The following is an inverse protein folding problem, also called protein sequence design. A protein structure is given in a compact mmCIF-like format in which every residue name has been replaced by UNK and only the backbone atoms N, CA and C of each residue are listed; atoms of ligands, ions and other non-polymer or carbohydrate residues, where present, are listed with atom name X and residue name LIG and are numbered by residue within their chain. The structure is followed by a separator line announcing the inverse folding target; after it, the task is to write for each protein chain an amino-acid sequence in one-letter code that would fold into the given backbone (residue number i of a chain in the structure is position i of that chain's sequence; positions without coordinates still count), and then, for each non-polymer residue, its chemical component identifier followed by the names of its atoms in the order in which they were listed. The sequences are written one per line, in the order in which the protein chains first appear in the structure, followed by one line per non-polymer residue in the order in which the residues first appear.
data_IF_197936383117
#
_entry.id   IF_197936383117
#
_cell.length_a   1.000
_cell.length_b   1.000
_cell.length_c   1.000
_cell.angle_alpha   90.00
_cell.angle_beta   90.00
_cell.angle_gamma   90.00
#
_symmetry.space_group_name_H-M   'P 1'
#
loop_
_entity.id
_entity.type
_entity.pdbx_description
1 polymer ?
#
# COMPACT_ATOMS: atom_id res chain seq x y z
N UNK A 1 -36.18 -16.01 -43.25
CA UNK A 1 -34.84 -16.15 -42.41
C UNK A 1 -34.67 -17.30 -41.61
N UNK A 2 -33.64 -18.05 -41.18
CA UNK A 2 -33.91 -19.11 -40.57
C UNK A 2 -32.49 -18.03 -39.11
N UNK A 3 -33.36 -18.31 -37.92
CA UNK A 3 -32.70 -17.71 -37.11
C UNK A 3 -31.71 -18.80 -36.32
N UNK A 4 -30.54 -18.04 -36.72
CA UNK A 4 -29.29 -18.98 -36.11
C UNK A 4 -28.97 -19.22 -34.62
N UNK A 5 -29.32 -20.27 -34.22
CA UNK A 5 -29.08 -20.93 -32.78
C UNK A 5 -27.68 -20.24 -31.84
N UNK A 6 -28.01 -19.67 -31.15
CA UNK A 6 -26.88 -18.94 -30.19
C UNK A 6 -26.32 -19.65 -28.79
N UNK A 7 -25.18 -20.59 -29.20
CA UNK A 7 -24.40 -21.71 -28.30
C UNK A 7 -24.14 -20.54 -27.08
N UNK A 8 -23.43 -19.67 -27.19
CA UNK A 8 -22.37 -18.68 -26.11
C UNK A 8 -23.15 -17.65 -26.74
N UNK A 9 -23.15 -16.81 -25.39
CA UNK A 9 -23.82 -15.44 -25.27
C UNK A 9 -22.26 -14.61 -24.52
N UNK A 10 -21.81 -13.57 -25.32
CA UNK A 10 -21.31 -12.60 -24.13
C UNK A 10 -21.68 -12.51 -22.99
N UNK A 11 -20.57 -11.91 -21.95
CA UNK A 11 -20.50 -11.42 -20.96
C UNK A 11 -19.90 -10.37 -20.62
N UNK A 12 -20.35 -9.73 -19.77
CA UNK A 12 -19.00 -8.56 -19.20
C UNK A 12 -17.92 -9.25 -18.04
N UNK A 13 -16.96 -9.53 -18.40
CA UNK A 13 -15.88 -10.56 -17.59
C UNK A 13 -15.97 -10.07 -16.04
N UNK A 14 -16.34 -8.70 -16.32
CA UNK A 14 -16.20 -8.24 -14.93
C UNK A 14 -17.71 -8.51 -14.17
N UNK A 15 -18.70 -8.58 -14.56
CA UNK A 15 -19.97 -8.86 -14.22
C UNK A 15 -19.68 -10.22 -13.80
N UNK A 16 -19.07 -11.35 -14.87
CA UNK A 16 -18.78 -12.89 -14.44
C UNK A 16 -18.25 -13.37 -13.07
N UNK A 17 -17.00 -12.36 -12.70
CA UNK A 17 -15.88 -12.04 -11.87
C UNK A 17 -17.03 -12.03 -10.39
N UNK A 18 -18.38 -10.88 -10.17
CA UNK A 18 -18.82 -10.56 -9.51
C UNK A 18 -20.34 -11.25 -8.81
N UNK A 19 -20.78 -11.51 -9.87
CA UNK A 19 -21.40 -12.77 -9.85
C UNK A 19 -21.08 -13.88 -9.22
N UNK A 20 -20.35 -14.81 -9.94
CA UNK A 20 -19.84 -15.86 -9.54
C UNK A 20 -19.38 -15.34 -7.94
N UNK A 21 -18.58 -14.23 -8.06
CA UNK A 21 -18.58 -14.31 -6.26
C UNK A 21 -19.73 -14.37 -5.56
N UNK A 22 -20.93 -13.49 -5.81
CA UNK A 22 -22.51 -13.77 -5.18
C UNK A 22 -22.28 -15.13 -5.06
N UNK A 23 -22.77 -15.95 -6.13
CA UNK A 23 -23.14 -17.25 -5.73
C UNK A 23 -22.60 -18.10 -5.21
N UNK A 24 -21.21 -17.99 -5.31
CA UNK A 24 -20.33 -18.95 -3.91
C UNK A 24 -20.76 -18.74 -3.07
N UNK A 25 -20.83 -17.48 -2.53
CA UNK A 25 -21.14 -17.00 -1.18
C UNK A 25 -22.78 -17.27 -0.76
N UNK A 26 -23.52 -17.73 -1.68
CA UNK A 26 -24.59 -18.18 -1.27
C UNK A 26 -26.03 -17.27 -1.81
N UNK A 27 -25.46 -16.01 -2.43
CA UNK A 27 -26.27 -15.47 -2.79
C UNK A 27 -26.93 -15.20 -4.36
N UNK A 28 -28.18 -14.56 -4.30
CA UNK A 28 -28.47 -14.21 -5.69
C UNK A 28 -28.54 -12.90 -6.34
N UNK A 29 -28.33 -13.08 -7.95
CA UNK A 29 -28.72 -11.22 -7.89
C UNK A 29 -30.25 -11.10 -8.68
N UNK A 30 -30.59 -10.31 -7.92
CA UNK A 30 -31.97 -10.47 -9.17
C UNK A 30 -31.79 -8.32 -9.23
N UNK A 31 -32.56 -8.37 -10.92
CA UNK A 31 -32.48 -7.08 -11.44
C UNK A 31 -33.75 -6.36 -11.72
N UNK A 32 -33.96 -5.35 -11.17
CA UNK A 32 -35.14 -4.42 -10.84
C UNK A 32 -35.08 -2.91 -11.42
N UNK A 33 -36.33 -2.77 -11.32
CA UNK A 33 -36.20 -1.12 -12.01
C UNK A 33 -36.79 -0.27 -10.56
N UNK A 34 -37.37 -1.06 -9.40
CA UNK A 34 -37.78 -0.82 -8.41
C UNK A 34 -36.91 0.00 -7.32
N UNK A 35 -35.88 -0.57 -7.20
CA UNK A 35 -35.01 -0.32 -5.93
C UNK A 35 -33.48 -0.32 -6.84
N UNK A 36 -32.72 1.09 -6.27
CA UNK A 36 -31.67 1.06 -6.29
C UNK A 36 -30.70 0.00 -6.37
N UNK A 37 -30.35 -0.38 -4.36
CA UNK A 37 -30.13 -1.41 -3.72
C UNK A 37 -30.73 -2.17 -3.08
N UNK A 38 -30.81 -3.41 -2.35
CA UNK A 38 -31.78 -3.70 -1.42
C UNK A 38 -31.37 -5.13 -1.01
N UNK A 39 -31.30 -5.77 -0.06
CA UNK A 39 -31.10 -7.17 0.19
C UNK A 39 -32.30 -7.38 1.33
N UNK A 40 -33.07 -8.62 0.33
CA UNK A 40 -33.67 -9.49 1.01
C UNK A 40 -33.99 -10.11 2.89
N UNK A 41 -32.70 -9.88 3.23
CA UNK A 41 -32.57 -10.52 4.45
C UNK A 41 -32.72 -12.78 4.27
N UNK A 42 -33.02 -12.88 3.16
CA UNK A 42 -32.80 -14.30 3.01
C UNK A 42 -32.00 -14.55 1.87
N UNK A 43 -31.13 -14.03 1.01
CA UNK A 43 -30.10 -14.40 0.23
C UNK A 43 -30.17 -13.63 -1.22
N UNK A 44 -31.34 -12.77 -1.26
CA UNK A 44 -31.30 -12.45 -2.55
C UNK A 44 -30.94 -10.68 -2.41
N UNK A 45 -29.75 -10.33 -3.18
CA UNK A 45 -29.45 -9.08 -3.64
C UNK A 45 -29.89 -8.69 -4.76
N UNK A 46 -30.98 -7.30 -4.97
CA UNK A 46 -31.84 -7.01 -5.90
C UNK A 46 -31.07 -5.40 -5.85
N UNK A 47 -30.24 -4.86 -7.41
CA UNK A 47 -29.89 -4.16 -7.75
C UNK A 47 -30.51 -3.42 -8.76
N UNK A 48 -30.72 -2.35 -9.56
CA UNK A 48 -31.00 -1.65 -10.71
C UNK A 48 -30.52 -1.84 -11.77
N UNK A 49 -31.41 -1.75 -12.89
CA UNK A 49 -30.77 -1.85 -14.26
C UNK A 49 -29.60 -1.03 -14.89
N UNK A 50 -28.54 -1.08 -15.35
CA UNK A 50 -27.54 -0.41 -15.61
C UNK A 50 -28.11 0.73 -16.51
N UNK A 51 -29.41 1.04 -16.78
CA UNK A 51 -29.83 2.26 -17.63
C UNK A 51 -30.05 2.97 -16.28
N UNK A 52 -30.32 3.42 -14.93
CA UNK A 52 -30.39 3.49 -13.93
C UNK A 52 -28.84 3.72 -13.06
N UNK A 53 -27.99 3.29 -13.58
CA UNK A 53 -26.42 3.57 -12.89
C UNK A 53 -26.11 5.31 -13.25
N UNK A 54 -25.21 5.46 -12.08
CA UNK A 54 -24.86 6.82 -12.52
C UNK A 54 -23.81 6.66 -13.75
N UNK A 55 -23.12 7.01 -14.55
CA UNK A 55 -22.28 6.94 -15.67
C UNK A 55 -20.85 6.22 -15.30
N UNK A 56 -20.44 6.35 -14.05
CA UNK A 56 -19.06 5.76 -13.21
C UNK A 56 -19.38 4.74 -12.69
N UNK A 57 -20.98 4.29 -12.24
CA UNK A 57 -21.49 3.33 -11.89
C UNK A 57 -20.79 1.31 -12.58
N UNK A 58 -20.83 0.56 -12.00
CA UNK A 58 -20.91 -0.43 -12.35
C UNK A 58 -21.75 -1.98 -11.44
N UNK A 59 -22.13 -2.65 -12.06
CA UNK A 59 -22.51 -3.89 -11.20
C UNK A 59 -21.94 -4.91 -10.55
N UNK A 60 -20.36 -4.18 -10.86
CA UNK A 60 -19.16 -4.83 -9.64
C UNK A 60 -19.20 -3.88 -8.71
N UNK A 61 -18.96 -2.72 -8.72
CA UNK A 61 -19.30 -1.45 -7.89
C UNK A 61 -20.25 -1.36 -6.64
N UNK A 62 -21.42 -1.91 -7.27
CA UNK A 62 -22.87 -1.91 -6.65
C UNK A 62 -22.61 -3.67 -5.80
N UNK A 63 -22.06 -4.86 -6.70
CA UNK A 63 -21.95 -5.81 -5.51
C UNK A 63 -21.33 -5.79 -4.48
N UNK A 64 -19.72 -5.31 -5.10
CA UNK A 64 -18.91 -4.97 -4.17
C UNK A 64 -18.99 -4.30 -2.87
N UNK A 65 -19.96 -3.09 -3.17
CA UNK A 65 -20.69 -1.93 -1.92
C UNK A 65 -21.55 -3.00 -0.85
N UNK A 66 -22.57 -3.44 -1.35
CA UNK A 66 -23.02 -4.76 -1.02
C UNK A 66 -22.43 -5.63 -0.07
N UNK A 67 -21.83 -6.19 -0.80
CA UNK A 67 -21.00 -7.14 0.49
C UNK A 67 -19.99 -6.41 0.91
N UNK A 68 -19.61 -5.27 0.69
CA UNK A 68 -18.95 -4.52 2.14
C UNK A 68 -19.83 -3.84 3.38
N UNK A 69 -21.42 -3.77 2.98
CA UNK A 69 -22.12 -4.03 4.09
C UNK A 69 -22.45 -5.16 5.01
N UNK A 70 -22.63 -5.60 4.41
CA UNK A 70 -23.03 -7.36 5.10
C UNK A 70 -21.59 -7.33 5.81
N UNK A 71 -20.46 -6.98 5.92
CA UNK A 71 -19.55 -7.62 6.47
C UNK A 71 -18.91 -6.98 7.42
N UNK A 72 -19.42 -5.15 7.27
CA UNK A 72 -19.94 -4.50 8.47
C UNK A 72 -20.57 -4.88 9.43
N UNK A 73 -22.00 -4.80 8.79
CA UNK A 73 -23.19 -4.72 9.61
C UNK A 73 -23.11 -6.48 10.51
N UNK A 74 -22.03 -7.46 10.04
CA UNK A 74 -21.79 -9.21 10.85
C UNK A 74 -23.12 -9.87 10.61
N UNK A 75 -22.74 -10.44 11.59
CA UNK A 75 -23.84 -11.88 11.88
C UNK A 75 -25.45 -11.57 11.92
N UNK A 76 -25.10 -10.50 12.77
CA UNK A 76 -27.00 -10.13 12.97
C UNK A 76 -27.83 -9.41 11.46
N UNK A 77 -27.01 -8.19 10.61
CA UNK A 77 -27.02 -8.03 9.50
C UNK A 77 -27.11 -9.01 8.26
N UNK A 78 -26.57 -9.80 8.17
CA UNK A 78 -26.67 -10.96 7.41
C UNK A 78 -27.92 -11.50 7.04
N UNK A 79 -29.01 -11.59 8.01
CA UNK A 79 -30.41 -12.29 7.74
C UNK A 79 -31.31 -11.07 8.08
N UNK A 80 -30.71 -9.65 8.24
CA UNK A 80 -31.88 -8.78 8.25
C UNK A 80 -31.82 -8.04 6.77
N UNK A 81 -33.08 -7.55 6.45
CA UNK A 81 -33.61 -6.55 5.08
C UNK A 81 -32.62 -5.50 5.38
N UNK A 82 -31.87 -5.36 4.26
CA UNK A 82 -30.78 -4.32 3.50
C UNK A 82 -29.69 -4.39 4.72
N UNK A 83 -29.21 -5.74 5.43
CA UNK A 83 -28.21 -5.88 6.04
C UNK A 83 -28.31 -5.03 7.84
N UNK A 84 -29.63 -4.87 7.70
CA UNK A 84 -30.39 -4.11 8.85
C UNK A 84 -30.50 -2.87 9.51
N UNK A 85 -30.16 -1.71 7.26
CA UNK A 85 -30.39 -0.63 7.77
C UNK A 85 -31.61 0.15 7.21
N UNK A 86 -31.86 1.04 7.53
CA UNK A 86 -32.99 1.51 6.84
C UNK A 86 -33.17 3.40 6.24
N UNK A 87 -32.06 3.66 6.24
CA UNK A 87 -31.33 4.89 5.92
C UNK A 87 -32.08 6.14 6.43
N UNK A 88 -32.61 6.22 7.92
CA UNK A 88 -33.09 7.15 8.77
C UNK A 88 -32.66 7.59 10.04
N UNK A 89 -31.39 7.01 10.34
CA UNK A 89 -30.46 7.32 11.26
C UNK A 89 -29.24 7.74 11.73
N UNK A 90 -28.69 8.29 12.67
CA UNK A 90 -27.10 8.18 12.60
C UNK A 90 -26.70 6.89 12.83
N UNK A 91 -27.09 6.14 13.13
CA UNK A 91 -26.50 4.71 12.75
C UNK A 91 -26.23 4.51 11.84
N UNK A 92 -27.05 4.35 10.65
CA UNK A 92 -26.74 3.71 9.18
C UNK A 92 -26.15 4.87 8.84
N UNK A 93 -25.69 6.39 8.71
CA UNK A 93 -24.45 6.80 8.16
C UNK A 93 -23.04 5.90 9.20
N UNK A 94 -23.07 5.81 10.27
CA UNK A 94 -22.01 5.04 10.73
C UNK A 94 -21.20 3.77 9.93
N UNK A 95 -23.02 3.04 9.70
CA UNK A 95 -22.55 1.99 9.12
C UNK A 95 -21.95 2.45 7.82
N UNK A 96 -22.63 3.30 6.33
CA UNK A 96 -22.36 3.81 5.58
C UNK A 96 -20.69 4.27 5.74
N UNK A 97 -20.35 4.82 6.19
CA UNK A 97 -19.17 5.49 6.70
C UNK A 97 -18.09 4.15 7.12
N UNK A 98 -18.15 3.27 7.47
CA UNK A 98 -17.91 1.45 7.86
C UNK A 98 -17.52 0.62 6.70
N UNK A 99 -18.30 0.75 6.18
CA UNK A 99 -18.99 0.23 4.36
C UNK A 99 -17.38 1.24 3.68
N UNK A 100 -17.63 2.13 3.77
CA UNK A 100 -17.03 2.90 2.48
C UNK A 100 -15.40 2.80 2.75
N UNK A 101 -14.88 2.91 4.20
CA UNK A 101 -13.77 3.02 4.43
C UNK A 101 -12.99 1.16 4.37
N UNK A 102 -14.12 0.32 4.79
CA UNK A 102 -13.89 -1.33 4.45
C UNK A 102 -13.17 -1.89 2.95
N UNK A 103 -14.33 -0.92 2.00
CA UNK A 103 -14.25 -1.10 0.65
C UNK A 103 -12.68 -0.33 0.14
N UNK A 104 -12.64 0.96 0.11
CA UNK A 104 -11.56 1.39 0.24
C UNK A 104 -10.44 0.76 0.64
N UNK A 105 -10.42 0.25 1.77
CA UNK A 105 -9.10 -0.33 2.27
C UNK A 105 -9.13 -1.96 1.52
N UNK A 106 -9.68 -2.60 1.77
CA UNK A 106 -9.86 -3.77 0.48
C UNK A 106 -9.73 -3.62 -1.22
N UNK A 107 -10.29 -2.63 -1.70
CA UNK A 107 -9.63 -2.29 -2.81
C UNK A 107 -8.14 -1.88 -3.24
N UNK A 108 -7.88 -0.88 -2.39
CA UNK A 108 -6.36 -0.26 -2.57
C UNK A 108 -5.72 -1.72 -2.44
N UNK A 109 -5.60 -1.91 -1.54
CA UNK A 109 -4.43 -3.87 -2.23
C UNK A 109 -4.19 -4.62 -3.20
N UNK A 110 -5.54 -4.11 -4.05
CA UNK A 110 -5.30 -4.42 -5.38
C UNK A 110 -5.08 -3.29 -6.21
N UNK A 111 -5.02 -2.10 -6.10
CA UNK A 111 -4.83 -0.99 -7.02
C UNK A 111 -6.23 -0.52 -8.03
N UNK A 112 -7.35 -0.89 -6.64
CA UNK A 112 -8.71 -0.59 -7.59
C UNK A 112 -9.65 0.43 -6.70
N UNK A 113 -8.74 1.06 -5.85
CA UNK A 113 -9.44 2.02 -5.03
C UNK A 113 -10.72 2.77 -5.65
N UNK A 114 -9.59 3.49 -6.67
CA UNK A 114 -10.24 4.64 -7.48
C UNK A 114 -11.58 4.06 -8.51
N UNK A 115 -11.26 3.04 -8.92
CA UNK A 115 -12.37 2.24 -9.75
C UNK A 115 -13.63 2.06 -9.10
N UNK A 116 -13.56 1.22 -7.46
CA UNK A 116 -14.49 1.35 -6.57
C UNK A 116 -14.60 2.17 -5.78
N UNK A 117 -14.64 3.37 -5.97
CA UNK A 117 -14.94 4.89 -6.03
C UNK A 117 -16.72 4.49 -5.67
N UNK A 118 -17.19 5.29 -4.51
CA UNK A 118 -18.70 5.75 -3.96
C UNK A 118 -18.76 7.00 -5.27
N UNK A 119 -20.14 6.92 -6.06
CA UNK A 119 -20.58 7.53 -7.10
C UNK A 119 -21.70 8.69 -6.39
N UNK A 120 -21.95 8.33 -5.36
CA UNK A 120 -23.38 9.26 -4.64
C UNK A 120 -22.69 10.38 -3.76
N UNK A 121 -23.60 11.28 -2.97
CA UNK A 121 -23.53 12.16 -2.41
C UNK A 121 -22.55 11.53 -1.03
N UNK A 122 -22.16 10.68 -0.72
CA UNK A 122 -20.51 10.21 -0.04
C UNK A 122 -19.18 10.53 -0.58
N UNK A 123 -19.49 10.89 -2.26
CA UNK A 123 -18.05 10.90 -2.57
C UNK A 123 -17.34 11.95 -1.90
N UNK A 124 -17.60 12.73 -1.51
CA UNK A 124 -16.78 13.84 -0.44
C UNK A 124 -16.03 13.09 0.55
N UNK A 125 -17.08 12.58 1.39
CA UNK A 125 -16.35 11.31 2.81
C UNK A 125 -15.20 10.46 1.38
N UNK A 126 -15.58 9.23 1.29
CA UNK A 126 -14.74 9.24 0.30
C UNK A 126 -13.15 9.53 -0.23
N UNK A 127 -13.40 10.61 -0.66
CA UNK A 127 -12.59 11.32 -1.13
C UNK A 127 -11.43 12.02 0.29
N UNK A 128 -11.97 12.67 1.04
CA UNK A 128 -11.29 12.85 2.58
C UNK A 128 -10.94 11.43 2.71
N UNK A 129 -11.17 9.94 2.47
CA UNK A 129 -10.31 8.96 3.14
C UNK A 129 -9.00 9.45 3.02
N UNK A 130 -7.69 9.03 4.04
CA UNK A 130 -5.88 8.74 3.77
C UNK A 130 -5.89 7.24 3.07
N UNK A 131 -4.26 7.55 3.17
CA UNK A 131 -3.98 6.60 2.57
C UNK A 131 -4.46 5.02 3.13
N UNK A 132 -4.60 5.08 4.54
CA UNK A 132 -4.86 4.02 4.89
C UNK A 132 -6.32 4.61 5.97
N UNK A 133 -7.51 3.86 5.32
CA UNK A 133 -8.69 4.28 5.94
C UNK A 133 -9.17 3.84 6.84
N UNK A 134 -8.73 2.66 7.67
CA UNK A 134 -8.63 2.30 9.06
C UNK A 134 -7.98 3.24 10.32
N UNK A 135 -7.50 4.13 9.80
CA UNK A 135 -6.57 5.13 10.33
C UNK A 135 -7.35 6.81 10.64
N UNK A 136 -7.42 7.17 11.89
CA UNK A 136 -7.70 8.46 11.51
C UNK A 136 -7.04 9.35 12.71
N UNK A 137 -6.86 10.76 12.02
CA UNK A 137 -6.54 11.68 13.19
C UNK A 137 -7.90 12.20 14.23
N UNK A 138 -8.89 12.15 13.38
CA UNK A 138 -10.10 12.58 14.30
C UNK A 138 -10.94 11.81 14.91
N UNK A 139 -11.36 12.02 16.70
CA UNK A 139 -11.75 10.94 17.09
C UNK A 139 -13.03 10.87 17.23
N UNK A 140 -13.70 11.60 16.41
CA UNK A 140 -15.42 11.12 15.85
C UNK A 140 -15.37 9.77 14.72
N UNK A 141 -14.12 9.48 14.01
CA UNK A 141 -14.32 8.56 13.05
C UNK A 141 -14.11 7.37 13.99
N UNK A 142 -13.26 6.84 15.28
CA UNK A 142 -13.36 5.85 15.69
C UNK A 142 -14.07 4.74 15.41
N UNK A 143 -15.79 5.10 16.01
CA UNK A 143 -16.73 4.05 15.77
C UNK A 143 -16.89 3.38 14.09
N UNK A 144 -16.67 4.40 13.07
CA UNK A 144 -16.35 4.03 11.69
C UNK A 144 -15.01 3.17 11.58
N UNK A 145 -14.13 3.28 12.24
CA UNK A 145 -13.05 2.60 11.98
C UNK A 145 -12.87 1.05 12.92
N UNK A 146 -13.50 1.02 13.76
CA UNK A 146 -13.84 -0.21 14.50
C UNK A 146 -14.82 -1.29 13.94
N UNK A 147 -15.88 -0.69 13.39
CA UNK A 147 -16.62 -1.29 12.74
C UNK A 147 -15.76 -1.79 11.45
N UNK A 148 -15.21 -1.28 10.68
CA UNK A 148 -14.42 -1.31 9.07
C UNK A 148 -13.26 -2.42 9.64
N UNK A 149 -12.84 -2.43 10.61
CA UNK A 149 -12.28 -3.31 11.10
C UNK A 149 -12.08 -4.52 11.26
N UNK A 150 -13.54 -4.50 12.13
CA UNK A 150 -13.92 -6.37 12.30
C UNK A 150 -14.75 -6.75 11.13
N UNK A 151 -15.08 -5.82 9.91
CA UNK A 151 -15.42 -6.08 8.59
C UNK A 151 -14.54 -6.78 7.91
N UNK A 152 -13.65 -6.08 8.16
CA UNK A 152 -11.71 -6.59 7.49
C UNK A 152 -11.33 -7.93 7.84
N UNK A 153 -11.52 -8.26 8.97
CA UNK A 153 -11.22 -9.29 9.99
C UNK A 153 -12.05 -10.24 8.85
N UNK A 154 -13.58 -10.21 9.26
CA UNK A 154 -14.20 -11.18 8.52
C UNK A 154 -13.73 -11.07 6.72
N UNK A 155 -13.76 -10.13 6.12
CA UNK A 155 -13.24 -9.94 4.81
C UNK A 155 -11.64 -11.13 4.47
N UNK A 156 -10.93 -11.26 5.59
CA UNK A 156 -9.78 -12.22 5.64
C UNK A 156 -9.48 -13.08 6.35
N UNK A 157 -10.13 -13.35 6.89
CA UNK A 157 -10.08 -14.62 8.24
C UNK A 157 -11.23 -15.63 8.05
N UNK A 158 -12.51 -15.08 7.31
CA UNK A 158 -13.46 -16.21 7.50
C UNK A 158 -14.01 -16.73 6.09
N UNK A 159 -15.21 -17.18 6.15
CA UNK A 159 -15.71 -17.80 4.38
C UNK A 159 -15.44 -16.73 3.08
N UNK A 160 -15.76 -16.00 3.30
CA UNK A 160 -15.27 -14.39 2.60
C UNK A 160 -13.91 -14.37 2.44
N UNK A 161 -12.79 -14.68 2.50
CA UNK A 161 -11.53 -14.48 2.10
C UNK A 161 -11.25 -15.14 1.19
N UNK A 162 -11.26 -16.27 0.85
CA UNK A 162 -10.85 -16.76 -0.31
C UNK A 162 -11.66 -16.77 -1.18
N UNK A 163 -13.22 -16.33 -1.72
CA UNK A 163 -14.01 -15.92 -2.93
C UNK A 163 -13.67 -14.26 -2.72
N UNK A 164 -13.85 -13.54 -1.87
CA UNK A 164 -13.55 -11.82 -2.15
C UNK A 164 -11.94 -11.79 -2.93
N UNK A 165 -10.79 -12.26 -2.47
CA UNK A 165 -9.77 -12.38 -2.81
C UNK A 165 -9.36 -12.77 -4.13
N UNK A 166 -10.34 -13.93 -4.38
CA UNK A 166 -10.16 -14.28 -6.27
C UNK A 166 -11.32 -13.20 -7.14
N UNK A 167 -11.88 -12.74 -5.99
CA UNK A 167 -13.05 -11.85 -7.29
C UNK A 167 -11.89 -10.24 -7.49
N UNK A 168 -11.61 -9.91 -6.24
CA UNK A 168 -10.49 -8.44 -6.36
C UNK A 168 -8.99 -8.86 -7.18
N UNK A 169 -8.65 -10.58 -7.40
CA UNK A 169 -7.50 -10.51 -7.97
C UNK A 169 -7.96 -10.43 -9.13
N UNK A 170 -9.07 -11.26 -9.53
CA UNK A 170 -9.47 -11.62 -11.35
C UNK A 170 -9.64 -9.68 -11.65
N UNK A 171 -10.94 -8.72 -10.99
CA UNK A 171 -11.13 -7.54 -11.32
C UNK A 171 -9.51 -7.06 -11.26
N UNK A 172 -8.42 -6.74 -10.79
CA UNK A 172 -7.19 -6.45 -10.65
C UNK A 172 -6.49 -6.95 -12.37
N UNK A 173 -6.14 -8.15 -12.11
CA UNK A 173 -6.18 -8.90 -13.64
C UNK A 173 -7.28 -8.13 -14.78
N UNK A 174 -8.40 -7.81 -15.30
CA UNK A 174 -8.75 -6.98 -15.82
C UNK A 174 -8.38 -5.75 -16.34
N UNK A 175 -8.47 -4.63 -15.03
CA UNK A 175 -7.45 -3.61 -14.57
C UNK A 175 -6.12 -3.32 -15.52
N UNK A 176 -5.55 -4.15 -14.94
CA UNK A 176 -4.09 -4.56 -16.25
C UNK A 176 -3.87 -4.22 -17.42
N UNK A 177 -4.74 -5.37 -17.65
CA UNK A 177 -5.28 -5.47 -18.87
C UNK A 177 -6.25 -4.14 -19.73
N UNK A 178 -6.91 -3.94 -19.29
CA UNK A 178 -7.56 -2.84 -19.59
C UNK A 178 -7.22 -1.41 -19.86
N UNK A 179 -6.17 -1.49 -18.29
CA UNK A 179 -6.00 0.67 -18.34
C UNK A 179 -4.92 1.17 -19.39
N UNK A 180 -4.06 0.49 -20.52
CA UNK A 180 -3.21 0.16 -21.31
C UNK A 180 -3.99 0.83 -22.38
N UNK A 181 -5.26 0.61 -22.77
CA UNK A 181 -6.41 0.66 -23.94
C UNK A 181 -7.28 1.97 -23.72
N UNK A 182 -8.02 1.82 -22.30
CA UNK A 182 -8.90 3.00 -21.81
C UNK A 182 -8.46 4.36 -22.16
N UNK A 183 -9.34 5.07 -22.36
CA UNK A 183 -9.40 6.64 -22.53
C UNK A 183 -9.33 7.54 -21.13
N UNK A 184 -8.88 8.58 -20.99
CA UNK A 184 -8.69 9.38 -20.15
C UNK A 184 -10.31 9.50 -19.32
N UNK A 185 -11.20 9.15 -19.63
CA UNK A 185 -12.34 9.13 -19.27
C UNK A 185 -13.28 8.06 -18.39
N UNK A 186 -12.41 7.41 -19.00
CA UNK A 186 -13.03 5.98 -18.13
C UNK A 186 -12.54 5.75 -16.88
N UNK A 187 -13.28 4.65 -16.22
CA UNK A 187 -12.83 4.21 -14.79
C UNK A 187 -11.81 3.71 -14.93
N UNK A 188 -11.34 2.76 -15.88
CA UNK A 188 -10.24 2.10 -15.76
C UNK A 188 -8.79 2.85 -15.76
N UNK A 189 -9.15 4.27 -15.70
CA UNK A 189 -7.75 5.23 -15.76
C UNK A 189 -7.82 5.47 -13.96
N UNK A 190 -8.89 4.92 -13.18
CA UNK A 190 -8.54 5.21 -11.77
C UNK A 190 -7.98 3.88 -11.22
N UNK A 191 -7.64 3.15 -11.72
CA UNK A 191 -6.77 1.53 -11.24
C UNK A 191 -5.37 2.17 -11.57
N UNK A 192 -4.68 1.91 -10.21
CA UNK A 192 -3.29 1.60 -10.25
C UNK A 192 -2.65 0.58 -10.65
N UNK A 193 -1.42 0.45 -11.43
CA UNK A 193 -0.41 -0.91 -11.04
C UNK A 193 -0.05 -0.85 -10.07
N UNK A 194 0.16 -2.33 -9.13
CA UNK A 194 0.60 -2.55 -8.08
C UNK A 194 2.09 -3.26 -8.21
N UNK A 195 3.02 -2.95 -7.72
CA UNK A 195 4.20 -3.21 -7.73
C UNK A 195 4.62 -4.73 -6.63
N UNK A 196 5.06 -5.57 -6.77
CA UNK A 196 5.00 -7.01 -5.82
C UNK A 196 5.20 -6.31 -4.52
N UNK A 197 5.65 -5.24 -4.08
CA UNK A 197 5.36 -4.64 -2.76
C UNK A 197 4.23 -4.15 -2.24
N UNK A 198 3.08 -4.27 -2.81
CA UNK A 198 1.83 -3.83 -3.23
C UNK A 198 1.37 -2.19 -2.64
N UNK A 199 2.17 -1.76 -3.17
CA UNK A 199 2.56 0.10 -3.24
C UNK A 199 2.57 0.33 -5.21
N UNK A 200 2.28 1.56 -4.92
CA UNK A 200 2.04 2.08 -7.26
C UNK A 200 3.67 1.54 -7.86
N UNK A 201 3.14 1.42 -9.17
CA UNK A 201 4.75 1.31 -9.85
C UNK A 201 4.79 2.62 -10.01
N UNK A 202 6.10 2.71 -9.98
CA UNK A 202 6.47 4.10 -10.22
C UNK A 202 5.98 4.61 -11.55
N UNK A 203 5.84 5.98 -12.06
CA UNK A 203 5.25 6.48 -13.06
C UNK A 203 6.43 6.68 -14.33
N UNK A 204 7.39 6.73 -14.32
CA UNK A 204 8.32 6.18 -14.92
C UNK A 204 8.43 5.01 -15.16
N UNK A 205 8.45 3.89 -16.43
CA UNK A 205 8.79 2.65 -16.86
C UNK A 205 9.94 1.91 -17.24
N UNK A 206 10.84 3.13 -17.34
CA UNK A 206 12.20 2.42 -17.67
C UNK A 206 12.90 2.60 -16.43
N UNK A 207 12.38 2.42 -15.09
CA UNK A 207 12.86 2.65 -13.97
C UNK A 207 12.67 0.96 -13.57
N UNK A 208 13.71 0.30 -13.01
CA UNK A 208 13.58 -1.25 -12.59
C UNK A 208 13.72 -1.02 -10.79
N UNK A 209 14.08 -2.25 -10.24
CA UNK A 209 14.55 -2.57 -9.22
C UNK A 209 15.47 -2.80 -8.66
N UNK A 210 16.12 -3.24 -10.09
CA UNK A 210 17.54 -3.22 -10.13
C UNK A 210 18.36 -2.23 -10.02
N UNK A 211 18.15 -0.83 -10.23
CA UNK A 211 18.35 0.80 -10.37
C UNK A 211 18.11 1.42 -9.34
N UNK A 212 16.86 0.86 -7.86
CA UNK A 212 17.01 0.96 -7.11
C UNK A 212 17.85 0.80 -6.03
N UNK A 213 18.44 2.00 -5.02
CA UNK A 213 19.04 1.61 -3.80
C UNK A 213 18.35 1.23 -2.50
N UNK A 214 17.53 0.69 -2.52
CA UNK A 214 16.60 0.00 -1.79
C UNK A 214 16.76 -1.87 -2.01
N UNK A 215 17.23 -1.81 -3.06
CA UNK A 215 16.97 -3.60 -3.70
C UNK A 215 18.59 -3.99 -3.37
N UNK A 216 18.73 -4.86 -1.91
CA UNK A 216 20.22 -5.15 -1.65
C UNK A 216 20.04 -6.91 -0.89
N UNK A 217 21.32 -7.38 -2.23
CA UNK A 217 21.49 -8.73 -1.84
C UNK A 217 19.81 -9.91 -2.60
N UNK A 218 19.12 -9.06 -3.77
CA UNK A 218 17.82 -9.46 -3.97
C UNK A 218 16.60 -9.37 -3.23
N UNK A 219 16.93 -8.42 -1.67
CA UNK A 219 15.87 -7.58 -1.05
C UNK A 219 15.46 -6.91 -1.12
N UNK A 220 14.35 -6.00 -1.18
CA UNK A 220 14.18 -4.56 -0.87
C UNK A 220 13.79 -4.63 0.22
N UNK A 221 14.69 -3.49 1.00
CA UNK A 221 15.06 -3.39 2.83
C UNK A 221 13.31 -2.09 2.98
N UNK A 222 12.81 -1.79 2.31
CA UNK A 222 11.66 -1.18 2.25
C UNK A 222 10.51 -1.99 1.88
N UNK A 223 10.43 -3.16 2.29
CA UNK A 223 9.92 -4.50 2.13
C UNK A 223 8.87 -4.50 3.68
N UNK A 224 7.99 -4.05 3.77
CA UNK A 224 6.93 -4.15 5.03
C UNK A 224 7.04 -5.90 5.53
N UNK A 225 7.05 -6.54 6.56
CA UNK A 225 6.41 -7.43 7.08
C UNK A 225 4.97 -7.13 6.97
N UNK A 226 4.31 -8.21 5.99
CA UNK A 226 2.50 -7.92 6.22
C UNK A 226 2.45 -9.38 6.69
N UNK A 227 2.44 -9.04 8.21
CA UNK A 227 1.89 -10.40 9.07
C UNK A 227 2.24 -11.27 8.83
N UNK A 228 1.94 -13.04 8.76
CA UNK A 228 2.95 -14.37 8.37
C UNK A 228 2.35 -14.32 7.00
N UNK A 229 2.64 -13.65 6.26
CA UNK A 229 2.92 -13.59 4.67
C UNK A 229 4.69 -12.97 4.25
N UNK A 230 4.83 -14.17 3.26
CA UNK A 230 6.31 -14.05 2.74
C UNK A 230 6.45 -12.96 2.04
N UNK A 231 7.54 -12.30 2.48
CA UNK A 231 8.08 -11.02 1.69
C UNK A 231 8.01 -11.04 0.69
N UNK A 232 7.63 -10.71 -0.43
CA UNK A 232 7.69 -10.49 -1.68
C UNK A 232 8.43 -9.55 -1.88
N UNK A 233 10.02 -10.51 -2.21
CA UNK A 233 11.54 -10.10 -2.65
C UNK A 233 10.71 -9.38 -4.12
N UNK A 234 11.38 -8.34 -4.82
CA UNK A 234 11.03 -7.55 -6.11
C UNK A 234 12.17 -8.11 -6.80
N UNK A 235 12.47 -8.34 -8.43
CA UNK A 235 13.36 -9.07 -9.15
C UNK A 235 13.65 -7.77 -9.46
N UNK A 236 15.00 -8.18 -9.72
CA UNK A 236 16.19 -6.87 -10.34
C UNK A 236 15.62 -6.10 -11.57
N UNK A 237 14.67 -6.80 -12.34
CA UNK A 237 13.62 -6.90 -14.17
C UNK A 237 12.58 -5.93 -13.63
N UNK A 238 12.05 -6.23 -11.91
CA UNK A 238 10.60 -5.78 -11.63
C UNK A 238 10.79 -3.95 -11.93
N UNK A 239 9.42 -3.63 -12.40
CA UNK A 239 9.64 -2.42 -12.70
C UNK A 239 9.61 -1.40 -11.28
N UNK A 240 10.36 -0.63 -11.24
CA UNK A 240 10.15 0.35 -10.22
C UNK A 240 9.42 0.60 -9.30
N UNK A 241 8.89 1.13 -7.97
CA UNK A 241 7.95 1.29 -7.18
C UNK A 241 7.77 2.69 -7.34
N UNK A 242 6.92 3.31 -6.68
CA UNK A 242 7.07 4.89 -6.23
C UNK A 242 7.83 5.72 -5.79
N UNK A 243 8.33 4.27 -4.45
CA UNK A 243 9.52 4.63 -3.38
C UNK A 243 10.76 4.52 -4.09
N UNK A 244 11.04 4.20 -5.31
CA UNK A 244 12.08 4.49 -6.13
C UNK A 244 13.34 5.65 -5.69
N UNK A 245 14.46 5.09 -5.32
CA UNK A 245 15.67 6.19 -4.82
C UNK A 245 16.68 5.53 -5.95
N UNK A 246 17.43 6.36 -6.89
CA UNK A 246 18.23 6.12 -7.70
C UNK A 246 19.40 5.31 -6.65
N UNK A 247 20.45 4.31 -7.30
CA UNK A 247 21.57 4.30 -6.73
C UNK A 247 22.42 4.96 -6.66
N UNK A 248 23.30 5.25 -5.80
CA UNK A 248 24.55 5.92 -6.06
C UNK A 248 25.76 5.60 -5.51
N UNK A 249 26.34 6.14 -6.18
CA UNK A 249 28.05 5.26 -6.10
C UNK A 249 28.78 6.26 -5.52
N UNK A 250 29.95 5.25 -4.96
CA UNK A 250 30.84 6.01 -4.07
C UNK A 250 31.57 7.53 -3.97
N UNK A 251 31.42 8.05 -5.39
CA UNK A 251 32.02 9.58 -5.52
C UNK A 251 30.79 10.39 -4.91
N UNK A 252 29.71 10.31 -4.43
CA UNK A 252 28.33 10.68 -4.38
C UNK A 252 28.53 10.52 -2.53
N UNK A 253 28.94 9.62 -2.14
CA UNK A 253 28.92 9.71 -0.79
C UNK A 253 29.68 10.57 -0.15
N UNK A 254 30.52 11.75 -0.55
CA UNK A 254 31.16 12.75 0.01
C UNK A 254 30.03 13.83 -0.02
N UNK A 255 28.58 14.24 -1.01
CA UNK A 255 28.14 14.54 -1.27
C UNK A 255 26.97 14.20 0.34
N UNK A 256 26.46 13.28 0.29
CA UNK A 256 25.97 12.96 1.24
C UNK A 256 26.14 12.77 2.46
N UNK A 257 27.01 12.56 2.64
CA UNK A 257 27.79 12.41 4.13
C UNK A 257 27.08 11.88 5.40
N UNK A 258 26.05 11.32 5.14
CA UNK A 258 24.92 10.92 6.26
C UNK A 258 25.41 9.90 7.33
N UNK A 259 26.08 9.21 7.11
CA UNK A 259 26.92 8.11 7.94
C UNK A 259 28.06 8.72 9.15
N UNK A 260 28.94 10.11 8.30
CA UNK A 260 29.57 11.21 8.74
C UNK A 260 29.14 11.87 9.49
N UNK A 261 27.38 12.05 9.33
CA UNK A 261 26.81 13.78 10.31
C UNK A 261 25.84 12.66 11.11
N UNK A 262 24.82 13.51 11.01
CA UNK A 262 24.24 13.08 12.19
C UNK A 262 23.04 11.32 12.12
N UNK A 263 23.37 10.88 11.41
CA UNK A 263 23.06 9.33 11.09
C UNK A 263 23.25 8.39 11.92
N UNK A 264 24.19 8.57 12.76
CA UNK A 264 24.79 7.72 13.87
C UNK A 264 26.01 8.37 15.02
N UNK A 265 25.54 8.33 16.79
CA UNK A 265 26.35 9.08 17.57
C UNK A 265 27.52 9.05 18.22
N UNK A 266 28.14 7.65 17.48
CA UNK A 266 29.79 7.79 17.64
C UNK A 266 29.94 6.49 16.75
N UNK A 267 31.63 6.39 16.70
CA UNK A 267 32.16 5.28 15.87
C UNK A 267 32.94 4.76 17.17
N UNK A 268 32.16 3.28 17.42
CA UNK A 268 33.55 2.76 17.86
C UNK A 268 34.52 2.08 17.81
N UNK A 269 35.74 1.60 18.41
CA UNK A 269 37.10 1.66 18.11
C UNK A 269 37.53 0.48 18.45
N UNK A 270 38.06 -1.05 17.76
CA UNK A 270 38.73 -1.50 18.90
C UNK A 270 40.25 -1.37 19.00
N UNK A 271 40.07 -1.52 20.08
CA UNK A 271 41.84 -1.66 20.65
C UNK A 271 42.81 -1.89 19.54
N UNK A 272 42.82 -2.56 18.76
CA UNK A 272 43.78 -3.09 17.10
C UNK A 272 43.88 -2.06 16.26
N UNK A 273 42.66 -0.94 16.29
CA UNK A 273 42.45 -0.08 15.29
C UNK A 273 43.63 0.65 15.17
N UNK A 274 44.03 1.00 13.99
CA UNK A 274 44.92 1.89 13.42
C UNK A 274 44.65 3.49 13.67
N UNK A 275 43.70 3.82 13.68
CA UNK A 275 43.03 4.83 13.89
C UNK A 275 43.21 5.43 15.58
N UNK A 276 43.00 4.71 16.42
CA UNK A 276 42.80 4.61 17.83
C UNK A 276 44.59 5.00 17.75
N UNK A 277 45.38 4.30 17.32
CA UNK A 277 46.57 4.26 17.77
C UNK A 277 47.31 5.78 17.22
N UNK A 278 46.91 6.23 15.82
CA UNK A 278 47.73 7.05 15.38
C UNK A 278 47.05 8.68 15.65
N UNK A 279 45.62 8.68 15.86
CA UNK A 279 45.11 9.88 16.03
C UNK A 279 44.63 9.92 17.66
N UNK A 280 45.26 9.79 18.78
CA UNK A 280 44.58 9.60 19.77
C UNK A 280 43.84 10.72 20.30
N UNK A 281 44.52 12.29 19.77
CA UNK A 281 43.56 13.35 20.31
C UNK A 281 42.33 13.23 19.64
N UNK A 282 41.78 12.60 18.76
CA UNK A 282 40.48 12.82 18.02
C UNK A 282 39.51 11.41 18.60
N UNK A 283 39.93 10.37 20.06
CA UNK A 283 39.13 9.46 20.18
C UNK A 283 39.16 9.38 21.91
N UNK A 284 38.07 9.52 22.58
CA UNK A 284 37.30 9.48 23.68
C UNK A 284 37.54 8.01 24.41
N UNK A 285 37.46 7.75 25.32
CA UNK A 285 37.32 6.65 26.19
C UNK A 285 35.95 6.54 27.29
N UNK A 286 35.08 5.57 26.97
CA UNK A 286 34.11 5.19 28.14
C UNK A 286 34.09 4.13 28.76
N UNK A 287 34.32 3.57 30.21
CA UNK A 287 34.43 2.42 30.69
C UNK A 287 36.38 1.53 29.44
N UNK A 288 35.77 0.64 28.92
CA UNK A 288 36.48 -0.14 28.39
C UNK A 288 36.28 0.47 26.82
N UNK A 289 35.51 1.07 26.49
CA UNK A 289 34.83 1.53 24.61
C UNK A 289 36.24 2.67 24.33
N UNK A 290 36.83 2.21 23.08
CA UNK A 290 37.22 3.39 22.46
C UNK A 290 36.05 3.91 21.53
N UNK A 291 36.26 5.12 21.51
CA UNK A 291 35.19 5.53 20.31
C UNK A 291 35.80 7.00 19.88
N UNK A 292 35.49 7.17 18.72
CA UNK A 292 35.55 8.73 17.26
C UNK A 292 34.27 9.49 18.22
N UNK A 293 34.03 10.67 19.02
CA UNK A 293 33.30 11.21 19.20
C UNK A 293 32.63 12.17 18.19
N UNK A 294 30.83 12.53 18.42
CA UNK A 294 30.38 13.04 17.23
C UNK A 294 29.47 14.00 18.21
N UNK A 295 30.37 14.99 19.17
CA UNK A 295 29.21 16.55 19.22
C UNK A 295 28.21 17.38 18.29
N UNK A 296 27.58 17.37 18.56
CA UNK A 296 26.41 18.02 17.84
C UNK A 296 25.64 17.12 16.57
N UNK A 297 26.11 15.76 16.30
CA UNK A 297 25.94 14.69 15.47
C UNK A 297 27.10 14.79 14.48
N UNK A 298 28.22 15.53 14.78
CA UNK A 298 29.11 14.93 13.48
C UNK A 298 30.32 14.87 14.23
N UNK A 299 31.54 13.83 13.35
CA UNK A 299 32.85 13.43 13.57
C UNK A 299 33.52 14.55 14.01
N UNK A 300 34.61 14.01 14.69
CA UNK A 300 35.48 15.24 15.24
C UNK A 300 36.53 15.04 14.26
N UNK A 301 36.37 14.01 13.17
CA UNK A 301 37.67 13.90 12.33
C UNK A 301 36.92 14.77 10.59
N UNK A 302 35.55 14.95 10.85
CA UNK A 302 34.78 15.28 9.27
C UNK A 302 35.49 16.55 9.11
N UNK A 303 35.56 16.94 8.16
CA UNK A 303 35.90 17.89 7.53
C UNK A 303 34.59 18.04 6.43
N UNK A 304 34.08 19.44 6.45
CA UNK A 304 32.95 20.23 6.04
C UNK A 304 33.70 21.16 4.75
N UNK A 305 33.24 20.82 3.82
CA UNK A 305 33.70 21.73 2.32
C UNK A 305 32.67 22.01 2.02
N UNK A 306 32.78 23.14 0.45
CA UNK A 306 31.87 23.26 -0.55
C UNK A 306 31.26 22.05 -1.45
N UNK A 307 32.30 20.99 -1.23
CA UNK A 307 31.78 19.68 -2.05
C UNK A 307 31.30 19.11 -1.37
N UNK A 308 31.18 18.80 0.05
CA UNK A 308 30.40 18.26 0.69
C UNK A 308 31.10 17.94 1.68
N UNK A 309 30.81 16.31 2.67
CA UNK A 309 31.82 16.03 3.76
C UNK A 309 32.76 15.05 3.33
N UNK A 310 33.51 14.86 4.33
CA UNK A 310 35.14 14.32 4.23
C UNK A 310 36.08 13.96 5.36
N UNK A 311 36.44 12.59 5.58
CA UNK A 311 36.85 12.60 6.77
C UNK A 311 38.67 12.73 6.44
N UNK A 312 38.86 14.20 7.41
CA UNK A 312 40.33 14.39 7.14
C UNK A 312 41.74 13.54 7.10
N UNK A 313 41.33 11.97 7.87
CA UNK A 313 41.95 11.07 8.07
C UNK A 313 41.54 10.22 6.94
N UNK A 314 41.12 10.38 5.67
CA UNK A 314 40.02 9.36 4.95
C UNK A 314 41.31 8.26 4.99
N UNK A 315 42.13 7.90 4.55
CA UNK A 315 43.27 6.81 4.54
C UNK A 315 43.43 6.06 5.23
N UNK A 316 43.08 6.89 6.46
CA UNK A 316 43.67 6.16 7.80
C UNK A 316 42.46 5.98 8.88
N UNK A 317 41.18 6.19 8.09
CA UNK A 317 40.33 6.22 8.86
C UNK A 317 39.96 4.73 9.83
N UNK A 318 38.67 5.35 10.74
CA UNK A 318 38.70 3.67 11.64
C UNK A 318 37.96 2.50 10.71
N UNK A 319 38.37 1.40 11.39
CA UNK A 319 38.05 -0.17 10.67
C UNK A 319 36.11 0.08 10.33
N UNK A 320 35.70 0.33 11.39
CA UNK A 320 34.35 0.65 11.21
C UNK A 320 33.82 1.67 10.05
N UNK A 321 34.65 2.53 9.77
CA UNK A 321 34.50 3.36 8.71
C UNK A 321 34.93 2.81 7.30
N UNK A 322 36.30 2.42 7.56
CA UNK A 322 36.89 1.57 6.32
C UNK A 322 36.11 0.55 5.66
N UNK A 323 34.65 -0.49 6.42
CA UNK A 323 34.51 -1.66 5.96
C UNK A 323 32.89 -0.95 6.18
N UNK A 324 32.51 0.12 5.92
CA UNK A 324 31.20 0.85 6.15
C UNK A 324 30.78 0.65 4.52
N UNK A 325 29.81 -0.37 4.67
CA UNK A 325 28.94 -1.27 3.42
C UNK A 325 28.26 -0.34 2.37
N UNK A 326 28.60 0.63 1.09
CA UNK A 326 27.97 1.33 0.51
C UNK A 326 26.33 0.73 -0.22
N UNK A 327 25.15 1.61 0.31
CA UNK A 327 23.78 0.98 0.53
C UNK A 327 23.76 -0.34 1.05
N UNK A 328 24.41 -0.95 1.87
CA UNK A 328 23.70 -1.55 2.56
C UNK A 328 22.89 -1.28 3.88
N UNK A 329 22.16 -2.08 5.11
CA UNK A 329 21.22 -1.53 5.96
C UNK A 329 21.70 -0.41 6.72
N UNK A 330 22.69 -0.57 7.43
CA UNK A 330 23.41 0.97 7.79
C UNK A 330 23.47 1.89 7.24
N UNK A 331 23.78 2.15 5.69
CA UNK A 331 24.07 3.41 5.02
C UNK A 331 22.76 3.62 4.68
N UNK A 332 21.54 3.15 4.62
CA UNK A 332 20.36 3.01 3.95
C UNK A 332 19.59 3.78 5.66
N UNK A 333 19.75 3.12 6.37
CA UNK A 333 19.00 3.75 8.09
C UNK A 333 19.69 4.95 8.43
N UNK A 334 21.35 5.55 7.78
CA UNK A 334 21.88 6.85 8.25
C UNK A 334 21.14 7.82 7.20
N UNK A 335 20.95 7.11 6.08
CA UNK A 335 20.36 8.18 5.08
C UNK A 335 19.02 8.73 5.22
N UNK A 336 17.87 7.87 6.10
CA UNK A 336 16.54 8.00 6.58
C UNK A 336 16.35 8.87 7.98
N UNK A 337 17.41 8.66 8.90
CA UNK A 337 17.57 9.70 9.93
C UNK A 337 18.48 11.11 9.65
N UNK A 338 18.81 11.33 8.69
CA UNK A 338 19.08 12.45 7.85
C UNK A 338 18.29 12.96 7.22
N UNK A 339 16.88 13.08 6.61
CA UNK A 339 16.29 13.26 5.79
C UNK A 339 16.72 13.22 4.34
N UNK A 340 17.48 12.87 3.83
CA UNK A 340 18.22 12.11 2.63
C UNK A 340 17.74 10.95 1.64
N UNK A 341 16.82 9.83 2.51
CA UNK A 341 15.88 9.26 2.07
C UNK A 341 14.64 8.98 3.07
N UNK A 342 13.90 8.45 1.65
CA UNK A 342 12.11 8.17 2.90
C UNK A 342 11.74 7.11 3.05
#
# INVERSE_FOLDING_TARGET
MSQRTIQYAYRDPLEVVWVGLLNELGYRLERSAEVFAAFDGQGTLTLCHGEHFDPDDSLAQMIFHELCHALVAGSAGLRAKDWGMQNDDERDLLLEQACHRLQATLAAEYGLRGFFGVTTDHRPYWDSLGSDPLRSTHPEDEPSIERARLGYQRATQGPWSEPLRRALTATKQIADAARAFADNNSLWKQTKALHALGVAVHGDPTLTCGACTWLWEAQCTRSAVRGDQPVLSPQAADAACERFEPRFADEECAACGACCREGFHRVELSAADSFAKRHLELVEQEGDVLFVPRPGGRCVALEVTDVGYRCRHYAERPTACADFELRGPACLEARRRVGLSD
#
